data_IF_139062989533
#
_entry.id   IF_139062989533
#
_cell.length_a   1.000
_cell.length_b   1.000
_cell.length_c   1.000
_cell.angle_alpha   90.00
_cell.angle_beta   90.00
_cell.angle_gamma   90.00
#
_symmetry.space_group_name_H-M   'P 1'
#
loop_
_entity.id
_entity.type
_entity.pdbx_description
1 polymer ?
#
# COMPACT_ATOMS: atom_id res chain seq x y z
N UNK A 1 -5.15 -14.74 -1.42
CA UNK A 1 -4.14 -15.52 -1.73
C UNK A 1 -5.09 -16.66 -3.10
N UNK A 2 -3.86 -16.32 -3.84
CA UNK A 2 -3.69 -17.20 -5.27
C UNK A 2 -2.94 -18.45 -4.71
N UNK A 3 -1.79 -18.25 -4.26
CA UNK A 3 -0.34 -19.23 -4.73
C UNK A 3 -1.12 -20.53 -3.98
N UNK A 4 -1.55 -20.97 -2.84
CA UNK A 4 -1.63 -21.92 -1.76
C UNK A 4 -2.75 -23.38 -2.81
N UNK A 5 -3.72 -21.93 -3.84
CA UNK A 5 -4.74 -23.18 -4.56
C UNK A 5 -3.70 -24.38 -5.73
N UNK A 6 -2.96 -23.89 -5.88
CA UNK A 6 -2.27 -23.91 -7.03
C UNK A 6 -1.35 -24.95 -7.23
N UNK A 7 -0.52 -25.20 -5.78
CA UNK A 7 0.59 -25.98 -5.17
C UNK A 7 -0.36 -27.17 -4.89
N UNK A 8 -1.58 -27.30 -4.17
CA UNK A 8 -2.55 -28.29 -3.94
C UNK A 8 -2.54 -29.23 -5.20
N UNK A 9 -3.41 -28.21 -6.48
CA UNK A 9 -3.74 -29.11 -7.22
C UNK A 9 -2.99 -30.00 -8.06
N UNK A 10 -1.28 -29.08 -7.92
CA UNK A 10 -0.22 -29.67 -8.78
C UNK A 10 0.24 -31.23 -8.12
N UNK A 11 0.18 -30.84 -6.68
CA UNK A 11 0.09 -32.30 -5.48
C UNK A 11 -0.52 -33.22 -5.97
N UNK A 12 -1.58 -32.89 -6.42
CA UNK A 12 -2.67 -34.13 -6.56
C UNK A 12 -2.80 -35.10 -7.71
N UNK A 13 -2.64 -34.15 -8.49
CA UNK A 13 -2.44 -35.04 -10.08
C UNK A 13 -1.01 -35.52 -10.38
N UNK A 14 0.21 -34.92 -9.43
CA UNK A 14 1.30 -36.02 -9.15
C UNK A 14 0.85 -37.49 -8.43
N UNK A 15 0.63 -37.08 -7.62
CA UNK A 15 0.04 -38.31 -6.81
C UNK A 15 -1.03 -39.77 -7.46
N UNK A 16 -1.88 -38.85 -7.90
CA UNK A 16 -2.85 -40.02 -8.74
C UNK A 16 -2.28 -40.37 -10.28
N UNK A 17 -1.05 -40.37 -10.71
CA UNK A 17 0.01 -40.52 -12.26
C UNK A 17 0.66 -41.51 -10.83
N UNK A 18 1.42 -41.30 -10.12
CA UNK A 18 2.17 -41.91 -9.28
C UNK A 18 1.18 -43.83 -8.76
N UNK A 19 -0.24 -42.98 -8.05
CA UNK A 19 -0.64 -44.74 -7.86
C UNK A 19 -0.84 -45.36 -9.14
N UNK A 20 -1.48 -44.77 -10.32
CA UNK A 20 -1.84 -45.26 -11.53
C UNK A 20 -0.68 -46.02 -12.13
N UNK A 21 0.51 -45.73 -12.37
CA UNK A 21 1.58 -46.58 -12.25
C UNK A 21 2.14 -47.69 -12.08
N UNK A 22 2.23 -47.36 -10.52
CA UNK A 22 2.19 -48.47 -9.84
C UNK A 22 1.35 -49.63 -9.58
N UNK A 23 -0.13 -49.18 -9.59
CA UNK A 23 -0.84 -50.22 -10.25
C UNK A 23 -0.39 -51.17 -11.17
N UNK A 24 -0.26 -50.74 -12.48
CA UNK A 24 0.43 -51.33 -13.95
C UNK A 24 1.72 -52.09 -13.48
N UNK A 25 2.43 -51.86 -12.41
CA UNK A 25 4.10 -52.43 -12.41
C UNK A 25 3.48 -53.84 -11.65
N UNK A 26 2.47 -53.71 -10.59
CA UNK A 26 2.24 -54.52 -9.59
C UNK A 26 1.48 -55.90 -10.53
N UNK A 27 0.73 -55.51 -11.46
CA UNK A 27 -0.42 -56.19 -12.40
C UNK A 27 0.85 -56.88 -13.62
N UNK A 28 2.06 -56.23 -13.58
CA UNK A 28 2.97 -56.94 -14.35
C UNK A 28 4.34 -58.00 -13.39
N UNK A 29 3.55 -58.06 -12.18
CA UNK A 29 4.26 -58.72 -11.41
C UNK A 29 5.67 -58.37 -10.45
N UNK A 30 5.56 -56.91 -10.79
CA UNK A 30 6.99 -56.44 -9.38
C UNK A 30 6.03 -56.20 -7.99
N UNK A 31 7.42 -55.96 -7.62
CA UNK A 31 7.11 -55.71 -6.02
C UNK A 31 6.68 -53.96 -6.06
N UNK A 32 5.04 -54.00 -5.12
CA UNK A 32 4.16 -52.68 -4.65
C UNK A 32 5.99 -51.72 -3.81
N UNK A 33 6.21 -52.36 -3.22
CA UNK A 33 7.72 -51.44 -2.34
C UNK A 33 8.70 -50.87 -3.70
N UNK A 34 9.11 -51.29 -4.51
CA UNK A 34 10.01 -51.43 -5.35
C UNK A 34 9.56 -50.33 -6.29
N UNK A 35 8.10 -50.19 -7.05
CA UNK A 35 7.67 -49.99 -8.04
C UNK A 35 7.23 -48.13 -7.44
N UNK A 36 6.81 -48.31 -6.28
CA UNK A 36 6.24 -46.90 -5.23
C UNK A 36 7.44 -45.97 -5.09
N UNK A 37 8.64 -46.38 -4.91
CA UNK A 37 9.97 -45.64 -4.45
C UNK A 37 10.54 -45.58 -5.91
N UNK A 38 10.68 -45.75 -7.14
CA UNK A 38 10.95 -45.79 -7.98
C UNK A 38 10.08 -44.60 -9.08
N UNK A 39 8.93 -44.50 -8.80
CA UNK A 39 8.03 -44.16 -9.23
C UNK A 39 7.73 -42.59 -8.41
N UNK A 40 7.93 -42.56 -6.95
CA UNK A 40 7.72 -41.43 -6.51
C UNK A 40 9.11 -41.04 -6.77
N UNK A 41 10.09 -41.32 -6.40
CA UNK A 41 11.64 -40.78 -6.95
C UNK A 41 11.77 -39.59 -8.44
N UNK A 42 11.10 -40.45 -9.29
CA UNK A 42 11.06 -39.71 -11.18
C UNK A 42 9.86 -38.93 -10.83
N UNK A 43 8.92 -38.53 -10.35
CA UNK A 43 7.51 -37.56 -10.15
C UNK A 43 7.78 -36.66 -8.88
N UNK A 44 9.28 -36.86 -8.42
CA UNK A 44 9.29 -35.93 -7.46
C UNK A 44 10.46 -34.67 -8.17
N UNK A 45 11.24 -35.32 -8.69
CA UNK A 45 12.21 -34.63 -9.62
C UNK A 45 11.61 -33.95 -10.95
N UNK A 46 10.49 -34.57 -11.31
CA UNK A 46 10.05 -34.07 -12.56
C UNK A 46 9.01 -32.81 -11.57
N UNK A 47 8.36 -32.67 -10.70
CA UNK A 47 7.52 -32.01 -10.09
C UNK A 47 8.95 -30.69 -9.94
N UNK A 48 9.64 -31.37 -8.75
CA UNK A 48 10.24 -29.87 -8.75
C UNK A 48 10.84 -29.19 -9.87
N UNK A 49 11.28 -29.99 -11.00
CA UNK A 49 11.81 -29.42 -12.34
C UNK A 49 10.58 -28.29 -12.86
N UNK A 50 9.54 -28.76 -12.82
CA UNK A 50 7.92 -28.02 -13.45
C UNK A 50 7.91 -26.50 -12.43
N UNK A 51 8.08 -27.19 -11.14
CA UNK A 51 7.78 -26.01 -10.14
C UNK A 51 9.14 -24.73 -10.15
N UNK A 52 10.66 -25.46 -10.59
CA UNK A 52 11.64 -24.33 -11.17
C UNK A 52 11.09 -23.53 -12.41
N UNK A 53 11.22 -24.17 -13.47
CA UNK A 53 10.79 -23.66 -14.78
C UNK A 53 9.60 -23.27 -15.31
N UNK A 54 8.64 -23.44 -14.20
CA UNK A 54 7.45 -22.40 -14.65
C UNK A 54 7.58 -20.89 -14.72
N UNK A 55 8.02 -20.60 -15.79
CA UNK A 55 8.05 -19.34 -16.30
C UNK A 55 7.19 -19.33 -17.65
N UNK A 56 5.89 -19.26 -18.02
CA UNK A 56 5.17 -18.65 -19.03
C UNK A 56 4.45 -19.76 -20.07
N UNK A 57 3.56 -20.46 -19.82
CA UNK A 57 2.60 -20.60 -21.13
C UNK A 57 1.53 -21.48 -20.49
N UNK A 58 0.38 -20.48 -20.54
CA UNK A 58 -0.92 -21.03 -20.18
C UNK A 58 -2.02 -20.54 -21.79
N UNK A 59 -2.95 -21.46 -21.76
CA UNK A 59 -4.27 -21.31 -22.55
C UNK A 59 -4.68 -19.44 -22.54
N UNK A 60 -4.84 -19.22 -24.30
CA UNK A 60 -5.09 -17.88 -24.41
C UNK A 60 -6.93 -17.52 -23.73
N UNK A 61 -6.92 -17.44 -22.35
CA UNK A 61 -8.01 -17.22 -21.73
C UNK A 61 -7.85 -15.98 -21.22
N UNK A 62 -8.90 -14.73 -21.39
CA UNK A 62 -8.21 -13.46 -21.43
C UNK A 62 -8.18 -13.26 -19.84
N UNK A 63 -6.71 -13.21 -19.49
CA UNK A 63 -6.15 -12.54 -18.42
C UNK A 63 -6.69 -11.31 -17.93
N UNK A 64 -7.88 -11.04 -17.07
CA UNK A 64 -8.10 -9.84 -16.47
C UNK A 64 -6.84 -9.85 -15.65
N UNK A 65 -6.11 -9.03 -16.19
CA UNK A 65 -5.09 -7.80 -15.20
C UNK A 65 -6.13 -7.09 -14.09
N UNK A 66 -6.26 -7.68 -13.35
CA UNK A 66 -6.70 -7.04 -12.29
C UNK A 66 -4.87 -6.15 -11.93
N UNK A 67 -5.18 -5.19 -12.50
CA UNK A 67 -3.70 -3.99 -12.07
C UNK A 67 -4.29 -3.65 -10.39
N UNK A 68 -3.54 -3.83 -9.38
CA UNK A 68 -3.89 -3.47 -8.40
C UNK A 68 -3.08 -1.66 -8.53
N UNK A 69 -3.84 -1.01 -9.18
CA UNK A 69 -3.24 0.29 -8.90
C UNK A 69 -2.91 0.77 -7.73
N UNK A 70 -1.55 0.41 -7.20
CA UNK A 70 -0.90 1.00 -5.90
C UNK A 70 -0.90 2.23 -6.29
N UNK A 71 -1.91 3.35 -6.08
CA UNK A 71 -2.33 5.33 -6.16
C UNK A 71 -1.12 5.30 -4.75
N UNK A 72 0.65 5.45 -4.96
CA UNK A 72 1.30 6.49 -4.08
C UNK A 72 0.35 7.47 -3.58
N UNK A 73 -0.05 7.27 -2.26
CA UNK A 73 -0.51 8.47 -1.56
C UNK A 73 -0.12 9.80 -1.71
N UNK A 74 -0.16 10.59 -3.09
CA UNK A 74 -0.32 12.22 -2.94
C UNK A 74 -0.81 12.66 -1.91
N UNK A 75 0.47 13.86 -1.86
CA UNK A 75 0.10 14.80 -0.96
C UNK A 75 -1.08 15.90 -1.25
N UNK A 76 -1.45 16.99 -0.94
CA UNK A 76 -2.48 18.15 -1.32
C UNK A 76 -1.15 19.31 -1.85
N UNK A 77 -1.17 19.90 -3.13
CA UNK A 77 -0.73 20.77 -3.49
C UNK A 77 -1.32 22.09 -3.60
N UNK A 78 -2.70 21.87 -3.69
CA UNK A 78 -3.71 23.14 -3.50
C UNK A 78 -4.59 22.84 -2.87
N UNK A 79 -5.84 23.73 -2.40
CA UNK A 79 -7.08 24.03 -1.57
C UNK A 79 -7.54 25.28 -2.02
N UNK A 80 -9.01 24.85 -2.58
CA UNK A 80 -9.23 26.41 -3.17
C UNK A 80 -10.74 25.89 -2.18
N UNK A 81 -10.70 27.51 -1.66
CA UNK A 81 -12.36 26.90 -0.77
C UNK A 81 -13.15 28.55 -1.56
N UNK A 82 -14.53 28.07 -1.77
CA UNK A 82 -15.60 29.12 -2.47
C UNK A 82 -16.38 29.43 -1.63
N UNK A 83 -17.22 30.68 -1.61
CA UNK A 83 -18.29 30.75 -0.89
C UNK A 83 -18.92 31.33 -1.75
N UNK A 84 -20.32 30.84 -1.99
CA UNK A 84 -21.27 31.53 -2.92
C UNK A 84 -21.10 31.75 -4.42
N UNK A 85 -20.14 30.58 -5.06
CA UNK A 85 -19.33 30.65 -6.02
C UNK A 85 -17.87 31.36 -6.41
N UNK A 86 -18.14 32.64 -5.12
CA UNK A 86 -16.54 33.13 -4.94
C UNK A 86 -15.67 33.09 -4.28
N UNK A 87 -14.40 32.23 -5.39
CA UNK A 87 -13.21 31.83 -4.50
C UNK A 87 -12.56 32.83 -3.38
N UNK A 88 -12.44 32.43 -2.40
CA UNK A 88 -11.54 33.07 -1.33
C UNK A 88 -10.48 32.62 -1.05
N UNK A 89 -9.65 31.78 -1.66
CA UNK A 89 -8.40 31.42 -1.33
C UNK A 89 -7.68 31.30 -2.00
N UNK A 90 -6.14 32.03 -2.45
CA UNK A 90 -5.28 32.22 -3.54
C UNK A 90 -5.15 30.46 -3.91
N UNK A 91 -5.24 30.27 -5.49
CA UNK A 91 -4.95 29.08 -6.24
C UNK A 91 -3.06 28.90 -6.32
N UNK A 92 -2.86 28.62 -5.24
CA UNK A 92 -0.82 28.27 -5.05
C UNK A 92 -0.60 27.01 -5.08
N UNK A 93 -0.09 26.49 -5.73
CA UNK A 93 0.43 25.16 -5.49
C UNK A 93 1.31 24.80 -3.97
N UNK A 94 1.36 25.61 -3.24
CA UNK A 94 2.01 26.10 -2.18
C UNK A 94 1.96 25.39 -0.74
N UNK A 95 0.26 24.95 -1.18
CA UNK A 95 -0.22 24.34 0.25
C UNK A 95 0.37 23.77 1.61
N UNK A 96 1.23 22.55 0.73
CA UNK A 96 2.45 21.54 1.77
C UNK A 96 3.16 22.77 1.94
N UNK A 97 4.17 24.23 1.81
CA UNK A 97 5.32 24.65 2.97
C UNK A 97 3.78 25.50 3.75
N UNK A 98 3.40 26.39 3.29
CA UNK A 98 2.04 26.89 4.26
C UNK A 98 1.71 25.69 5.35
N UNK A 99 0.74 24.87 5.13
CA UNK A 99 0.41 24.02 6.16
C UNK A 99 1.92 23.64 7.22
N UNK A 100 2.88 23.03 6.87
CA UNK A 100 3.96 22.90 7.77
C UNK A 100 4.52 24.26 8.19
N UNK A 101 4.64 24.98 7.90
CA UNK A 101 5.40 26.54 8.50
C UNK A 101 4.43 27.12 9.43
N UNK A 102 3.01 26.91 8.96
CA UNK A 102 1.81 27.58 9.98
C UNK A 102 1.56 26.79 11.32
N UNK A 103 2.27 25.42 11.01
CA UNK A 103 1.93 24.28 12.11
C UNK A 103 3.36 24.14 13.13
N UNK A 104 4.00 24.75 12.66
CA UNK A 104 5.61 24.87 13.18
C UNK A 104 5.75 25.92 14.04
N UNK A 105 5.31 27.58 13.48
CA UNK A 105 4.81 28.19 14.26
C UNK A 105 4.18 28.79 15.22
N UNK A 106 2.35 28.54 14.68
CA UNK A 106 1.37 28.82 15.31
C UNK A 106 1.36 28.30 15.98
N UNK A 107 2.18 27.03 16.66
CA UNK A 107 1.32 26.13 17.93
C UNK A 107 2.68 25.80 18.92
N UNK A 108 2.16 26.17 20.40
CA UNK A 108 3.64 25.64 20.98
C UNK A 108 3.29 24.32 21.29
N UNK A 109 4.90 23.57 22.38
CA UNK A 109 5.21 22.42 22.25
C UNK A 109 4.21 21.56 23.25
N UNK A 110 2.78 21.94 23.89
CA UNK A 110 2.22 21.10 24.16
C UNK A 110 0.78 20.52 22.81
N UNK A 111 0.72 21.66 21.96
CA UNK A 111 0.16 20.86 21.16
C UNK A 111 0.48 20.35 20.13
N UNK A 112 1.46 20.61 19.93
CA UNK A 112 2.32 19.73 18.73
C UNK A 112 2.45 18.39 19.73
N UNK A 113 2.98 18.19 20.59
CA UNK A 113 2.78 16.77 21.26
C UNK A 113 1.38 16.08 21.55
N UNK A 114 0.31 17.10 21.83
CA UNK A 114 -0.85 16.54 21.91
C UNK A 114 -2.05 16.50 20.82
N UNK A 115 -2.65 17.68 20.01
CA UNK A 115 -3.78 17.20 19.23
C UNK A 115 -2.74 17.54 17.61
N UNK A 116 -2.00 17.56 17.61
CA UNK A 116 -1.18 17.89 16.38
C UNK A 116 -0.63 16.17 15.80
N UNK A 117 -1.16 14.99 16.55
CA UNK A 117 -0.25 13.95 16.60
C UNK A 117 -1.69 13.24 15.66
N UNK A 118 -2.71 14.14 15.83
CA UNK A 118 -3.93 13.35 14.99
C UNK A 118 -3.64 13.70 13.60
N UNK A 119 -3.02 14.86 13.28
CA UNK A 119 -2.35 14.84 11.97
C UNK A 119 -1.20 14.23 11.39
N UNK A 120 -0.49 13.24 12.24
CA UNK A 120 0.64 12.46 12.47
C UNK A 120 2.07 13.65 12.46
N UNK A 121 1.42 14.93 13.08
CA UNK A 121 2.80 15.85 13.11
C UNK A 121 3.99 15.14 13.97
N UNK A 122 5.05 14.86 13.78
CA UNK A 122 6.07 14.86 14.21
C UNK A 122 7.06 16.16 14.19
N UNK A 123 7.66 16.81 15.13
CA UNK A 123 9.10 17.42 14.64
C UNK A 123 10.22 16.87 14.35
N UNK A 124 10.39 17.24 12.79
CA UNK A 124 11.84 16.17 12.18
C UNK A 124 13.20 16.60 13.29
N UNK A 125 14.29 16.31 12.68
CA UNK A 125 15.46 16.13 13.69
C UNK A 125 16.14 17.38 13.10
N UNK A 126 17.00 18.71 13.91
CA UNK A 126 17.54 19.46 13.20
C UNK A 126 18.84 19.25 12.18
N UNK A 127 18.56 19.53 11.16
CA UNK A 127 20.35 19.48 10.45
C UNK A 127 19.73 17.90 9.60
N UNK A 128 18.54 17.65 10.01
CA UNK A 128 18.45 15.88 9.54
C UNK A 128 17.41 15.48 8.91
N UNK A 129 16.62 16.96 8.26
CA UNK A 129 15.10 17.04 7.89
C UNK A 129 14.94 15.94 6.54
N UNK A 130 16.24 16.14 5.58
CA UNK A 130 16.13 15.43 4.08
C UNK A 130 16.68 14.46 4.49
N UNK A 131 17.31 13.96 5.79
CA UNK A 131 18.11 12.49 6.27
C UNK A 131 16.48 11.27 6.17
N UNK A 132 16.17 9.88 4.83
CA UNK A 132 15.22 9.11 5.07
C UNK A 132 15.43 8.18 6.14
N UNK A 133 17.01 8.48 6.75
CA UNK A 133 17.53 7.21 7.72
C UNK A 133 16.44 7.13 8.81
N UNK A 134 17.17 6.48 9.91
CA UNK A 134 16.64 6.69 11.08
C UNK A 134 17.49 8.08 12.05
N UNK A 135 17.96 9.01 11.24
CA UNK A 135 18.43 10.08 12.47
C UNK A 135 17.39 10.89 12.34
N UNK A 136 16.01 11.06 11.35
CA UNK A 136 15.74 11.84 11.65
C UNK A 136 14.28 11.02 12.41
N UNK A 137 14.09 11.11 13.47
CA UNK A 137 13.21 10.84 14.66
C UNK A 137 11.92 11.51 14.37
N UNK A 138 10.89 12.30 13.72
CA UNK A 138 9.76 12.32 13.46
C UNK A 138 9.83 11.91 12.09
N UNK A 139 10.15 11.04 11.37
CA UNK A 139 9.97 10.39 10.06
C UNK A 139 10.03 9.26 10.44
N UNK A 140 10.54 8.44 11.74
CA UNK A 140 10.68 6.93 11.97
C UNK A 140 9.45 7.22 12.99
N UNK A 141 8.82 8.36 13.66
CA UNK A 141 7.52 7.81 14.02
C UNK A 141 6.58 7.72 13.45
N UNK A 142 6.39 8.65 12.08
CA UNK A 142 5.67 9.05 11.60
C UNK A 142 5.43 7.09 10.36
N UNK A 143 6.57 6.65 10.22
CA UNK A 143 6.94 5.68 9.77
C UNK A 143 6.29 4.31 10.23
N UNK A 144 6.33 4.50 11.62
CA UNK A 144 5.60 3.65 12.23
C UNK A 144 4.00 3.61 12.37
N UNK A 145 3.32 3.67 12.28
CA UNK A 145 1.97 4.15 12.21
C UNK A 145 1.72 3.59 11.06
N UNK A 146 2.18 3.47 10.07
CA UNK A 146 2.23 2.40 8.26
C UNK A 146 3.19 1.56 8.05
N UNK A 147 3.68 1.09 8.88
CA UNK A 147 4.25 -0.39 9.04
C UNK A 147 3.42 -1.46 8.76
N UNK A 148 3.88 -2.22 7.77
CA UNK A 148 2.36 -3.10 7.52
C UNK A 148 1.68 -3.30 6.85
N UNK A 149 1.68 -1.87 6.16
CA UNK A 149 0.50 -1.57 5.39
C UNK A 149 -0.65 -0.92 5.87
N UNK A 150 -0.33 -0.97 7.11
CA UNK A 150 -1.56 -0.37 8.33
C UNK A 150 -2.50 1.07 7.51
N UNK A 151 -3.69 1.19 7.43
CA UNK A 151 -4.34 2.36 7.18
C UNK A 151 -4.10 3.02 8.45
N UNK A 152 -3.82 4.62 7.78
CA UNK A 152 -4.05 5.50 9.18
C UNK A 152 -5.39 6.63 8.65
N UNK A 153 -6.00 6.88 9.76
CA UNK A 153 -7.15 7.67 9.70
C UNK A 153 -6.07 9.15 10.40
N UNK A 154 -6.62 10.09 9.50
CA UNK A 154 -5.77 11.58 10.20
C UNK A 154 -7.18 12.52 10.19
N UNK A 155 -6.73 13.00 11.20
CA UNK A 155 -7.59 14.14 11.68
C UNK A 155 -6.81 15.73 11.97
N UNK A 156 -7.22 16.43 11.43
CA UNK A 156 -6.73 18.41 11.77
C UNK A 156 -7.36 19.24 10.82
N UNK A 157 -7.28 20.90 11.04
CA UNK A 157 -7.98 21.60 10.26
C UNK A 157 -7.49 21.96 9.08
N UNK A 158 -8.01 22.17 7.85
CA UNK A 158 -7.33 22.38 6.61
C UNK A 158 -6.73 24.16 6.72
N UNK A 159 -5.58 23.93 5.60
CA UNK A 159 -4.26 25.03 6.45
C UNK A 159 -5.09 26.31 5.62
N UNK A 160 -6.11 27.40 5.71
CA UNK A 160 -6.63 27.98 5.14
C UNK A 160 -7.25 29.21 5.77
N UNK A 161 -7.23 30.35 5.84
CA UNK A 161 -7.00 31.17 6.58
C UNK A 161 -9.07 31.66 7.03
N UNK A 162 -9.72 30.99 5.68
CA UNK A 162 -10.66 31.12 6.37
C UNK A 162 -11.36 29.94 7.92
N UNK A 163 -10.42 29.07 8.10
CA UNK A 163 -10.68 28.06 9.24
C UNK A 163 -10.07 28.67 10.30
N UNK A 164 -8.85 28.96 10.25
CA UNK A 164 -8.82 30.04 11.30
C UNK A 164 -9.22 30.65 11.78
N UNK A 165 -10.14 31.93 11.60
CA UNK A 165 -10.84 32.88 12.29
C UNK A 165 -12.07 31.80 13.24
N UNK A 166 -12.15 32.79 14.15
CA UNK A 166 -13.06 32.13 15.58
C UNK A 166 -14.22 32.53 15.41
N UNK A 167 -15.01 33.03 14.01
CA UNK A 167 -15.88 33.51 13.59
C UNK A 167 -16.55 32.48 12.96
N UNK A 168 -17.90 32.13 13.14
CA UNK A 168 -18.95 31.50 12.59
C UNK A 168 -19.13 32.35 11.15
N UNK A 169 -19.36 31.30 10.22
CA UNK A 169 -20.06 31.59 8.81
C UNK A 169 -21.85 32.04 8.81
N UNK A 170 -21.89 32.86 8.06
CA UNK A 170 -23.14 33.06 8.40
C UNK A 170 -24.42 32.20 7.75
N UNK A 171 -25.47 31.86 8.05
CA UNK A 171 -26.38 31.27 7.69
C UNK A 171 -26.81 31.33 6.52
N UNK A 172 -27.03 30.24 5.60
CA UNK A 172 -27.01 30.64 3.58
C UNK A 172 -26.13 30.73 2.84
N UNK A 173 -24.73 30.51 3.46
CA UNK A 173 -23.71 30.53 2.69
C UNK A 173 -23.44 29.18 2.25
N UNK A 174 -23.05 28.78 0.98
CA UNK A 174 -22.68 27.79 0.04
C UNK A 174 -21.35 28.12 0.42
N UNK A 175 -20.63 26.29 0.99
CA UNK A 175 -19.27 26.53 0.67
C UNK A 175 -18.72 25.12 0.00
N UNK A 176 -17.79 25.78 -0.71
CA UNK A 176 -16.95 24.19 -1.75
C UNK A 176 -15.79 24.40 -1.53
N UNK A 177 -15.29 23.06 -1.25
CA UNK A 177 -13.86 22.66 -0.82
C UNK A 177 -13.23 21.98 -1.55
N UNK A 178 -12.26 22.17 -2.69
CA UNK A 178 -11.55 21.33 -3.22
C UNK A 178 -10.21 20.96 -3.28
N UNK A 179 -9.68 20.30 -3.09
CA UNK A 179 -8.46 19.50 -2.77
C UNK A 179 -7.96 19.20 -4.29
N UNK A 180 -6.60 19.46 -4.50
CA UNK A 180 -6.11 19.40 -5.77
C UNK A 180 -4.78 18.49 -5.29
N UNK A 181 -4.51 17.46 -5.81
CA UNK A 181 -3.77 16.08 -5.09
C UNK A 181 -2.10 16.85 -6.38
N UNK A 182 -1.05 16.54 -5.60
CA UNK A 182 0.53 16.93 -6.01
C UNK A 182 0.00 16.39 -7.29
N UNK A 183 1.33 16.84 -8.17
CA UNK A 183 1.22 16.36 -9.67
C UNK A 183 2.95 15.27 -9.19
N UNK A 184 3.18 14.33 -9.58
CA UNK A 184 3.93 13.16 -9.49
C UNK A 184 5.55 14.32 -10.04
N UNK A 185 6.05 15.12 -9.00
CA UNK A 185 7.14 15.75 -9.74
C UNK A 185 8.66 15.15 -9.42
N UNK A 186 9.19 13.67 -9.35
CA UNK A 186 10.08 13.14 -8.84
C UNK A 186 11.40 14.56 -8.85
N UNK A 187 11.45 14.89 -7.61
CA UNK A 187 12.49 15.78 -6.87
C UNK A 187 12.99 14.83 -6.02
#
# INVERSE_FOLDING_TARGET
MPLIKRGALALGKGALKTGLGVAGDVLSGQSIKSSAKRRLKETGKDMVSKMLGSSAHGPPGIRLVRRSIKRKPRDVCQVDVSLNGTLVTPSTNTYAYRAYIETLLSHGAEAKNSQLTSALWYKDTAGHMDATDNENKGLLKRKDYTTGSRIVDMMGRLHVDLFFQDRYLLNGVDVKIRLVQSKNALH
#
